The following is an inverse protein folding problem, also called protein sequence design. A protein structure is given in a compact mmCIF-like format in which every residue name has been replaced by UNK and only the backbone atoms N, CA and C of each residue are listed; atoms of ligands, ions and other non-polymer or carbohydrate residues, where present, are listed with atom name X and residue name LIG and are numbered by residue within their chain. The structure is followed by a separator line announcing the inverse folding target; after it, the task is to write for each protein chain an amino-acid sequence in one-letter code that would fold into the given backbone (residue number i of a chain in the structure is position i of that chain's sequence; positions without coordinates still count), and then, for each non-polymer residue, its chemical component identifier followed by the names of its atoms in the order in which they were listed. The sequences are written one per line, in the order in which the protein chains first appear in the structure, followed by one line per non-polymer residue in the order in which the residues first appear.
data_IF_108106815746
#
_entry.id   IF_108106815746
#
_cell.length_a   1.000
_cell.length_b   1.000
_cell.length_c   1.000
_cell.angle_alpha   90.00
_cell.angle_beta   90.00
_cell.angle_gamma   90.00
#
_symmetry.space_group_name_H-M   'P 1'
#
loop_
_entity.id
_entity.type
_entity.pdbx_description
1 polymer ?
#
# COMPACT_ATOMS: atom_id res chain seq x y z
N UNK A 1 55.92 -24.89 39.34
CA UNK A 1 55.21 -23.73 38.94
C UNK A 1 54.68 -23.48 37.73
N UNK A 2 53.27 -24.27 37.12
CA UNK A 2 52.55 -24.32 36.00
C UNK A 2 51.84 -22.86 35.82
N UNK A 3 52.12 -22.00 35.07
CA UNK A 3 51.23 -21.12 34.81
C UNK A 3 50.26 -21.50 33.74
N UNK A 4 48.85 -22.11 33.88
CA UNK A 4 47.94 -22.09 32.94
C UNK A 4 47.28 -20.26 32.90
N UNK A 5 47.34 -20.31 31.48
CA UNK A 5 46.96 -18.94 30.78
C UNK A 5 45.71 -19.45 30.13
N UNK A 6 44.20 -18.92 30.64
CA UNK A 6 42.99 -19.12 30.51
C UNK A 6 42.77 -18.21 28.90
N UNK A 7 42.50 -18.83 27.98
CA UNK A 7 42.28 -18.65 26.85
C UNK A 7 40.28 -18.54 26.81
N UNK A 8 39.81 -16.89 27.02
CA UNK A 8 38.81 -16.65 27.15
C UNK A 8 38.02 -16.40 25.16
N UNK A 9 37.64 -17.39 25.15
CA UNK A 9 37.10 -17.71 23.51
C UNK A 9 36.02 -16.91 23.46
N UNK A 10 35.61 -15.47 23.53
CA UNK A 10 34.04 -14.48 23.71
C UNK A 10 33.85 -15.44 22.75
N UNK A 11 32.52 -15.39 22.53
CA UNK A 11 31.60 -15.82 21.60
C UNK A 11 31.07 -14.36 20.93
N UNK A 12 30.77 -14.79 19.50
CA UNK A 12 30.57 -13.41 18.63
C UNK A 12 29.15 -13.25 18.84
N UNK A 13 28.51 -12.15 19.17
CA UNK A 13 27.43 -11.71 19.11
C UNK A 13 26.59 -11.81 18.01
N UNK A 14 25.81 -12.89 17.67
CA UNK A 14 25.46 -13.02 15.68
C UNK A 14 23.69 -13.23 15.81
N UNK A 15 22.93 -13.04 17.15
CA UNK A 15 21.63 -13.07 17.20
C UNK A 15 20.86 -11.86 17.33
N UNK A 16 21.29 -10.32 17.47
CA UNK A 16 20.63 -8.91 18.07
C UNK A 16 20.73 -7.94 16.42
N UNK A 17 21.93 -8.46 15.43
CA UNK A 17 22.25 -7.22 14.14
C UNK A 17 21.02 -7.84 13.61
N UNK A 18 20.87 -8.39 12.98
CA UNK A 18 19.25 -8.98 12.04
C UNK A 18 17.99 -8.10 12.71
N UNK A 19 17.75 -8.18 14.15
CA UNK A 19 16.58 -7.58 14.30
C UNK A 19 16.47 -6.06 14.19
N UNK A 20 17.03 -5.85 14.79
CA UNK A 20 17.30 -4.16 14.81
C UNK A 20 17.86 -3.47 13.95
N UNK A 21 18.41 -4.52 12.53
CA UNK A 21 18.22 -3.88 11.41
C UNK A 21 17.17 -3.56 10.65
N UNK A 22 16.70 -5.11 10.94
CA UNK A 22 14.66 -4.94 10.36
C UNK A 22 13.87 -3.53 10.64
N UNK A 23 13.99 -3.45 12.42
CA UNK A 23 13.62 -2.75 12.77
C UNK A 23 13.80 -1.31 12.73
N UNK A 24 14.74 -1.20 11.92
CA UNK A 24 15.55 0.41 11.45
C UNK A 24 15.20 0.49 10.16
N UNK A 25 15.29 -0.34 9.29
CA UNK A 25 14.77 -0.67 7.57
C UNK A 25 13.18 -0.13 8.30
N UNK A 26 12.22 -1.09 8.64
CA UNK A 26 10.97 -0.44 9.25
C UNK A 26 10.19 0.95 9.48
N UNK A 27 11.17 1.34 10.21
CA UNK A 27 11.09 3.08 10.43
C UNK A 27 11.37 3.72 9.90
N UNK A 28 12.36 3.86 9.02
CA UNK A 28 12.50 4.33 7.60
C UNK A 28 11.41 4.21 6.84
N UNK A 29 11.10 2.89 6.20
CA UNK A 29 9.94 3.23 5.63
C UNK A 29 8.54 3.76 5.80
N UNK A 30 8.16 3.95 7.01
CA UNK A 30 7.24 4.11 7.66
C UNK A 30 7.28 6.01 7.72
N UNK A 31 8.50 6.55 8.25
CA UNK A 31 9.06 7.62 7.86
C UNK A 31 8.81 8.40 6.24
N UNK A 32 9.01 7.60 5.92
CA UNK A 32 9.33 7.90 4.01
C UNK A 32 8.14 7.75 3.62
N UNK A 33 7.00 6.47 4.28
CA UNK A 33 5.59 6.90 3.39
C UNK A 33 5.12 8.41 4.22
N UNK A 34 4.76 8.76 5.40
CA UNK A 34 4.43 9.55 5.60
C UNK A 34 5.28 10.88 5.09
N UNK A 35 6.24 11.05 4.77
CA UNK A 35 6.91 12.32 4.07
C UNK A 35 6.32 12.26 2.53
N UNK A 36 6.60 11.28 1.75
CA UNK A 36 6.33 11.48 0.22
C UNK A 36 4.52 11.40 0.16
N UNK A 37 4.18 10.69 1.03
CA UNK A 37 2.07 11.18 1.43
C UNK A 37 2.02 12.96 1.33
N UNK A 38 2.88 13.52 1.80
CA UNK A 38 2.71 14.80 2.71
C UNK A 38 3.21 15.93 1.93
N UNK A 39 4.17 15.61 1.22
CA UNK A 39 5.32 16.40 0.41
C UNK A 39 5.36 16.26 -0.96
N UNK A 40 4.88 15.16 -1.28
CA UNK A 40 5.37 14.60 -2.77
C UNK A 40 6.91 13.66 -2.65
N UNK A 41 6.95 13.54 -3.79
CA UNK A 41 8.19 12.81 -4.12
C UNK A 41 9.06 14.15 -4.55
N UNK A 42 8.70 15.20 -4.91
CA UNK A 42 9.82 15.89 -5.51
C UNK A 42 10.66 16.53 -4.44
N UNK A 43 9.91 16.80 -2.97
CA UNK A 43 10.07 17.71 -1.69
C UNK A 43 10.42 17.06 -0.84
N UNK A 44 10.54 15.71 -0.73
CA UNK A 44 11.14 14.71 -0.37
C UNK A 44 12.68 14.31 -0.64
N UNK A 45 13.09 14.45 0.26
CA UNK A 45 14.86 13.89 0.36
C UNK A 45 15.09 12.85 1.04
N UNK A 46 16.42 11.75 0.99
CA UNK A 46 17.17 11.47 1.76
C UNK A 46 17.46 11.58 3.46
N UNK A 47 17.86 12.88 2.91
CA UNK A 47 18.28 13.38 4.55
C UNK A 47 16.99 14.03 5.17
N UNK A 48 15.69 14.21 4.85
CA UNK A 48 14.74 14.43 5.63
C UNK A 48 14.16 13.62 6.16
N UNK A 49 14.25 12.23 5.44
CA UNK A 49 13.95 11.33 5.71
C UNK A 49 14.40 10.38 6.61
N UNK A 50 16.36 10.40 6.91
CA UNK A 50 17.08 10.12 7.34
C UNK A 50 16.50 10.48 9.16
N UNK A 51 16.86 12.70 8.78
CA UNK A 51 16.28 12.91 10.14
C UNK A 51 15.22 12.91 10.97
N UNK A 52 13.93 12.30 10.17
CA UNK A 52 13.02 12.18 10.80
C UNK A 52 12.75 10.49 11.31
N UNK A 53 13.54 9.62 11.37
CA UNK A 53 13.72 8.65 11.33
C UNK A 53 15.03 8.35 12.15
N UNK A 54 15.47 9.57 12.67
CA UNK A 54 16.77 9.36 13.36
C UNK A 54 17.94 8.30 13.39
N UNK A 55 18.00 8.47 11.74
CA UNK A 55 19.20 7.77 11.58
C UNK A 55 20.43 8.40 10.79
N UNK A 56 21.52 7.74 10.63
CA UNK A 56 22.12 8.64 9.24
C UNK A 56 21.63 8.14 7.86
N UNK A 57 22.19 9.31 6.85
CA UNK A 57 21.57 9.38 5.40
C UNK A 57 22.43 8.20 4.92
N UNK A 58 23.79 8.17 5.39
CA UNK A 58 24.01 6.85 4.55
C UNK A 58 23.86 5.29 4.67
N UNK A 59 23.26 5.13 5.81
CA UNK A 59 22.25 3.53 6.25
C UNK A 59 21.25 3.87 5.37
N UNK A 60 20.48 5.36 5.31
CA UNK A 60 19.01 5.16 3.85
C UNK A 60 19.58 4.39 2.49
N UNK A 61 21.20 4.83 2.31
CA UNK A 61 21.62 5.08 1.30
C UNK A 61 21.68 3.78 0.88
N UNK A 62 22.17 3.35 2.15
CA UNK A 62 22.83 1.34 1.78
C UNK A 62 21.51 0.45 2.05
N UNK A 63 20.27 0.54 2.58
CA UNK A 63 19.15 -0.19 2.55
C UNK A 63 17.97 0.28 1.23
N UNK A 64 18.33 1.52 0.65
CA UNK A 64 17.08 1.72 -0.63
C UNK A 64 17.94 1.71 -1.90
N UNK A 65 19.41 2.38 -2.02
CA UNK A 65 20.39 3.12 -2.55
C UNK A 65 20.44 4.51 -3.08
N UNK A 66 19.08 4.80 -3.40
CA UNK A 66 18.57 6.36 -3.92
C UNK A 66 17.38 6.78 -3.34
N UNK A 67 17.30 7.84 -4.16
CA UNK A 67 15.49 8.16 -3.35
C UNK A 67 14.20 7.75 -4.10
N UNK A 68 14.63 7.03 -5.40
CA UNK A 68 14.00 6.18 -6.32
C UNK A 68 13.41 4.67 -5.54
N UNK A 69 14.10 4.29 -5.02
CA UNK A 69 14.89 3.20 -4.69
C UNK A 69 13.77 3.13 -3.39
N UNK A 70 13.90 3.99 -2.33
CA UNK A 70 13.57 4.30 -1.59
C UNK A 70 11.38 4.22 -1.31
N UNK A 71 11.56 5.48 -2.58
CA UNK A 71 10.58 5.37 -2.72
C UNK A 71 9.54 3.97 -3.11
N UNK A 72 10.10 3.47 -4.30
CA UNK A 72 9.72 2.56 -4.58
C UNK A 72 9.38 1.47 -3.75
N UNK A 73 10.20 0.94 -2.56
CA UNK A 73 10.34 0.55 -1.55
C UNK A 73 9.01 1.41 -0.57
N UNK A 74 8.53 2.19 -0.27
CA UNK A 74 7.86 2.94 0.42
C UNK A 74 6.36 2.74 -0.25
N UNK A 75 6.31 2.72 -1.22
CA UNK A 75 5.15 2.33 -2.24
C UNK A 75 4.39 0.80 -2.26
N UNK A 76 5.67 -0.41 -1.80
CA UNK A 76 4.51 -1.32 -2.03
C UNK A 76 4.16 -1.77 -0.20
N UNK A 77 2.44 -1.91 -0.78
CA UNK A 77 1.65 -2.37 0.31
C UNK A 77 1.42 -3.53 -0.15
N UNK A 78 1.19 -4.15 1.19
CA UNK A 78 0.33 -5.60 0.88
C UNK A 78 -1.07 -4.75 1.47
N UNK A 79 -2.30 -4.97 1.13
CA UNK A 79 -3.48 -4.81 0.96
C UNK A 79 -4.15 -5.60 1.97
N UNK A 80 -3.13 -6.59 1.82
CA UNK A 80 -3.90 -7.81 2.83
C UNK A 80 -5.12 -8.84 2.51
N UNK A 81 -5.56 -8.38 0.89
CA UNK A 81 -6.83 -8.53 0.63
C UNK A 81 -7.75 -9.90 1.06
N UNK A 82 -8.70 -9.77 1.33
CA UNK A 82 -9.71 -10.86 2.24
C UNK A 82 -9.88 -12.07 1.37
N UNK A 83 -9.57 -13.15 1.20
CA UNK A 83 -10.04 -14.34 0.95
C UNK A 83 -11.51 -14.16 0.84
N UNK A 84 -12.36 -14.12 -0.56
CA UNK A 84 -13.05 -14.38 -1.42
C UNK A 84 -13.68 -15.40 -1.44
N UNK A 85 -12.94 -16.74 -1.51
CA UNK A 85 -13.61 -17.98 -1.95
C UNK A 85 -14.72 -18.39 -1.21
N UNK A 86 -15.00 -17.87 -0.13
CA UNK A 86 -16.16 -18.74 0.49
C UNK A 86 -17.32 -17.14 0.61
N UNK A 87 -17.20 -16.15 -0.19
CA UNK A 87 -18.43 -15.27 -0.06
C UNK A 87 -19.38 -14.91 -1.48
N UNK A 88 -20.00 -15.31 -1.18
CA UNK A 88 -21.47 -15.18 -2.53
C UNK A 88 -21.07 -14.29 -3.55
N UNK A 89 -21.32 -13.93 -4.76
CA UNK A 89 -20.77 -13.17 -5.24
C UNK A 89 -21.72 -11.91 -5.32
N UNK A 90 -22.97 -11.95 -5.15
CA UNK A 90 -23.75 -10.42 -4.51
C UNK A 90 -23.49 -9.98 -3.19
N UNK A 91 -22.07 -10.65 -2.75
CA UNK A 91 -21.78 -9.93 -1.37
C UNK A 91 -20.62 -9.35 -1.09
N UNK A 92 -20.27 -10.01 -2.53
CA UNK A 92 -18.42 -9.48 -2.64
C UNK A 92 -18.65 -7.99 -2.32
N UNK A 93 -19.01 -6.94 -2.70
CA UNK A 93 -18.89 -5.87 -2.50
C UNK A 93 -19.71 -5.02 -1.08
N UNK A 94 -20.10 -5.95 0.20
CA UNK A 94 -20.06 -5.46 1.57
C UNK A 94 -18.52 -5.72 2.17
N UNK A 95 -17.80 -7.01 1.68
CA UNK A 95 -16.63 -7.27 1.88
C UNK A 95 -15.36 -5.84 1.28
N UNK A 96 -15.58 -5.82 -0.11
CA UNK A 96 -14.56 -4.87 -0.62
C UNK A 96 -14.43 -3.46 -0.53
N UNK A 97 -15.52 -2.96 -0.24
CA UNK A 97 -16.26 -1.59 -0.43
C UNK A 97 -15.70 -0.66 0.93
N UNK A 98 -15.95 -1.71 2.21
CA UNK A 98 -15.57 -1.35 3.54
C UNK A 98 -13.98 -1.45 3.80
N UNK A 99 -13.20 -2.24 2.93
CA UNK A 99 -11.47 -2.19 3.09
C UNK A 99 -11.26 -0.96 2.00
N UNK A 100 -12.10 -0.80 0.88
CA UNK A 100 -11.72 0.52 0.27
C UNK A 100 -11.56 1.66 1.12
N UNK A 101 -12.60 1.60 1.65
CA UNK A 101 -12.79 3.08 2.45
C UNK A 101 -11.58 2.90 3.62
N UNK A 102 -10.97 2.13 4.02
CA UNK A 102 -9.78 1.71 4.99
C UNK A 102 -8.86 2.46 4.13
N UNK A 103 -8.55 1.55 3.06
CA UNK A 103 -7.38 1.81 2.17
C UNK A 103 -6.99 3.33 1.67
N UNK A 104 -7.91 3.63 1.18
CA UNK A 104 -8.05 4.90 0.54
C UNK A 104 -8.47 5.83 0.91
N UNK A 105 -8.85 6.02 2.31
CA UNK A 105 -9.60 7.19 3.35
C UNK A 105 -7.98 7.73 3.21
N UNK A 106 -8.46 9.05 4.22
CA UNK A 106 -7.29 9.71 4.35
C UNK A 106 -6.36 9.92 5.20
N UNK A 107 -6.51 8.89 5.91
CA UNK A 107 -5.58 7.45 6.68
C UNK A 107 -5.03 6.53 6.27
N UNK A 108 -5.55 6.17 5.16
CA UNK A 108 -5.19 4.95 4.51
C UNK A 108 -3.30 5.54 3.64
N UNK A 109 -3.04 4.04 2.99
CA UNK A 109 -1.26 4.21 2.91
C UNK A 109 -1.70 4.64 1.34
N UNK A 110 -2.63 4.39 0.30
CA UNK A 110 -2.88 4.19 -1.20
C UNK A 110 -3.00 5.74 -1.45
N UNK A 111 -3.40 6.93 -0.61
CA UNK A 111 -3.78 7.82 -1.14
C UNK A 111 -2.57 8.78 -1.39
N UNK A 112 -1.34 8.75 -0.95
CA UNK A 112 -0.07 8.91 -1.01
C UNK A 112 0.72 8.65 -2.13
N UNK A 113 0.46 7.42 -2.61
CA UNK A 113 0.68 6.61 -4.22
C UNK A 113 -0.02 7.05 -5.07
N UNK A 114 -1.31 7.17 -4.77
CA UNK A 114 -2.26 8.07 -5.80
C UNK A 114 -2.36 9.13 -6.66
N UNK A 115 -1.65 10.00 -5.86
CA UNK A 115 -1.58 11.72 -5.53
C UNK A 115 0.32 11.45 -6.61
N UNK A 116 1.18 10.68 -6.11
CA UNK A 116 2.35 10.50 -7.18
C UNK A 116 2.17 10.01 -8.49
N UNK A 117 1.10 9.06 -8.62
CA UNK A 117 1.23 7.91 -9.48
C UNK A 117 0.72 9.19 -11.06
N UNK A 118 0.18 10.14 -10.26
CA UNK A 118 -0.28 11.39 -11.94
C UNK A 118 0.86 11.50 -12.50
N UNK A 119 2.18 11.93 -12.02
CA UNK A 119 3.05 12.53 -12.60
C UNK A 119 5.03 12.16 -12.46
N UNK A 120 4.38 10.47 -11.40
CA UNK A 120 6.15 9.74 -11.50
C UNK A 120 5.27 8.17 -11.57
N UNK A 121 6.10 7.56 -12.74
CA UNK A 121 5.97 6.58 -13.23
C UNK A 121 6.39 5.36 -12.17
N UNK A 122 7.24 5.27 -10.94
CA UNK A 122 7.28 4.58 -10.20
C UNK A 122 6.20 4.00 -9.27
N UNK A 123 5.56 5.30 -8.83
CA UNK A 123 4.08 5.16 -8.04
C UNK A 123 2.94 4.78 -9.07
N UNK A 124 2.80 4.91 -10.21
CA UNK A 124 1.96 4.06 -10.97
C UNK A 124 2.19 3.00 -11.18
N UNK A 125 3.23 2.51 -11.61
CA UNK A 125 3.44 1.09 -11.66
C UNK A 125 3.61 -0.02 -10.43
N UNK A 126 3.91 0.84 -9.15
CA UNK A 126 3.66 0.22 -7.83
C UNK A 126 1.85 -0.12 -7.06
N UNK A 127 0.99 1.34 -8.21
CA UNK A 127 -0.06 1.20 -7.89
C UNK A 127 -0.93 -0.30 -9.09
N UNK A 128 -0.09 -0.20 -10.00
CA UNK A 128 -0.48 -1.16 -11.06
C UNK A 128 -0.17 -2.85 -11.00
N UNK A 129 1.46 -2.96 -9.92
CA UNK A 129 1.49 -3.95 -9.44
C UNK A 129 0.51 -4.37 -8.20
N UNK A 130 0.54 -3.34 -7.02
CA UNK A 130 -0.92 -3.92 -6.42
C UNK A 130 -2.39 -4.69 -7.14
N UNK A 131 -2.66 -3.82 -8.23
CA UNK A 131 -3.55 -3.85 -8.79
C UNK A 131 -3.91 -5.74 -9.20
N UNK A 132 -2.57 -5.83 -10.01
CA UNK A 132 -2.39 -7.52 -10.87
C UNK A 132 -2.11 -8.22 -10.10
N UNK A 133 -0.85 -7.46 -8.71
CA UNK A 133 -0.94 -9.12 -7.86
C UNK A 133 -1.80 -9.21 -6.92
N UNK A 134 -2.70 -8.32 -6.59
CA UNK A 134 -3.54 -9.05 -5.23
C UNK A 134 -4.79 -8.56 -5.83
N UNK A 135 -5.40 -7.50 -6.17
CA UNK A 135 -7.14 -7.08 -6.19
C UNK A 135 -7.70 -8.09 -7.69
N UNK A 136 -7.05 -8.00 -8.61
CA UNK A 136 -7.03 -8.76 -10.00
C UNK A 136 -7.27 -10.41 -9.41
N UNK A 137 -6.56 -10.77 -8.73
CA UNK A 137 -6.58 -12.52 -8.75
C UNK A 137 -7.61 -12.28 -7.64
N UNK A 138 -8.04 -11.94 -6.72
CA UNK A 138 -8.87 -12.14 -5.74
C UNK A 138 -10.22 -12.01 -5.97
N UNK A 139 -10.62 -11.46 -7.12
CA UNK A 139 -11.98 -10.85 -7.62
C UNK A 139 -12.10 -11.98 -8.97
N UNK A 140 -11.15 -12.56 -9.57
CA UNK A 140 -10.99 -13.61 -10.59
C UNK A 140 -11.47 -14.96 -9.52
N UNK A 141 -11.15 -15.26 -8.95
CA UNK A 141 -11.58 -16.06 -7.86
C UNK A 141 -12.98 -16.89 -7.84
N UNK A 142 -14.00 -15.49 -7.60
CA UNK A 142 -15.32 -15.21 -7.29
C UNK A 142 -15.69 -14.98 -8.82
N UNK A 143 -15.60 -14.18 -9.60
CA UNK A 143 -16.76 -13.99 -10.39
C UNK A 143 -17.22 -14.97 -11.40
N UNK A 144 -17.66 -15.61 -12.39
CA UNK A 144 -18.14 -16.10 -13.14
C UNK A 144 -17.81 -15.94 -14.84
N UNK A 145 -17.32 -15.17 -15.37
CA UNK A 145 -16.83 -14.73 -16.41
C UNK A 145 -16.07 -13.89 -16.39
N UNK A 146 -15.24 -13.23 -17.74
CA UNK A 146 -14.45 -12.17 -17.75
C UNK A 146 -13.66 -11.55 -17.08
N UNK A 147 -13.23 -12.25 -16.03
CA UNK A 147 -12.31 -11.89 -14.40
C UNK A 147 -11.55 -10.81 -14.98
N UNK A 148 -10.66 -10.74 -15.72
CA UNK A 148 -9.78 -9.61 -16.25
C UNK A 148 -10.60 -8.15 -16.04
N UNK A 149 -11.56 -8.09 -17.22
CA UNK A 149 -12.49 -6.82 -17.41
C UNK A 149 -13.19 -6.63 -16.52
N UNK A 150 -13.91 -7.82 -15.66
CA UNK A 150 -14.75 -7.12 -14.26
C UNK A 150 -14.01 -6.71 -13.52
N UNK A 151 -12.73 -7.13 -13.30
CA UNK A 151 -11.63 -6.76 -12.37
C UNK A 151 -11.02 -4.90 -12.46
N UNK A 152 -11.16 -5.11 -14.02
CA UNK A 152 -11.04 -3.86 -14.24
C UNK A 152 -11.54 -2.56 -14.25
N UNK A 153 -13.21 -3.09 -14.31
CA UNK A 153 -14.06 -2.31 -13.96
C UNK A 153 -14.52 -2.19 -12.63
N UNK A 154 -14.20 -2.80 -11.51
CA UNK A 154 -14.31 -2.09 -9.88
C UNK A 154 -12.93 -1.57 -9.41
N UNK A 155 -11.91 -1.48 -10.38
CA UNK A 155 -10.71 -0.93 -9.62
C UNK A 155 -11.13 0.42 -10.55
N UNK A 156 -11.00 0.61 -11.55
CA UNK A 156 -11.77 1.87 -12.14
C UNK A 156 -12.68 2.56 -11.59
N UNK A 157 -14.03 1.77 -11.25
CA UNK A 157 -14.88 2.39 -10.45
C UNK A 157 -14.37 3.35 -8.97
N UNK A 158 -13.29 2.16 -7.98
CA UNK A 158 -12.90 2.68 -7.09
C UNK A 158 -11.30 3.13 -7.27
N UNK A 159 -10.90 3.19 -8.10
CA UNK A 159 -9.93 4.69 -8.67
C UNK A 159 -10.59 5.81 -8.56
N UNK A 160 -11.48 5.95 -9.94
CA UNK A 160 -12.10 7.19 -10.27
C UNK A 160 -13.03 7.78 -9.09
N UNK A 161 -13.49 7.10 -7.73
CA UNK A 161 -14.08 7.70 -6.66
C UNK A 161 -12.86 8.07 -5.75
N UNK A 162 -11.83 7.69 -5.80
CA UNK A 162 -10.72 8.03 -4.86
C UNK A 162 -10.29 8.68 -5.15
N UNK A 163 -10.13 9.58 -6.93
CA UNK A 163 -9.39 10.75 -6.79
C UNK A 163 -10.70 11.82 -6.90
N UNK A 164 -11.76 11.40 -6.93
CA UNK A 164 -12.37 12.52 -7.40
C UNK A 164 -12.88 12.82 -5.27
N UNK A 165 -13.17 11.98 -4.54
CA UNK A 165 -13.19 12.55 -3.07
C UNK A 165 -11.90 13.05 -2.65
N UNK A 166 -10.74 12.37 -2.98
CA UNK A 166 -9.85 12.42 -2.09
C UNK A 166 -8.83 13.66 -2.49
N UNK A 167 -9.06 13.39 -4.07
CA UNK A 167 -7.93 13.96 -4.52
C UNK A 167 -8.23 15.75 -5.25
N UNK A 168 -9.12 15.37 -5.89
CA UNK A 168 -10.10 16.58 -6.10
C UNK A 168 -11.31 17.30 -5.40
N UNK A 169 -11.70 16.31 -4.30
CA UNK A 169 -12.19 17.29 -3.24
C UNK A 169 -14.32 17.81 -3.77
N UNK A 170 -14.78 16.95 -4.60
CA UNK A 170 -16.00 16.72 -5.33
C UNK A 170 -16.61 17.37 -3.95
N UNK A 171 -17.89 18.27 -4.23
CA UNK A 171 -18.10 19.21 -2.66
C UNK A 171 -19.34 17.60 -2.05
N UNK A 172 -19.93 17.15 -2.82
CA UNK A 172 -21.21 16.05 -2.94
C UNK A 172 -20.37 14.93 -1.92
N UNK A 173 -19.34 14.26 -2.66
CA UNK A 173 -18.74 13.39 -2.54
C UNK A 173 -18.16 13.17 -1.42
N UNK A 174 -17.27 14.44 -0.87
CA UNK A 174 -16.76 14.54 1.09
C UNK A 174 -17.62 15.07 1.71
N UNK A 175 -18.49 14.94 1.67
CA UNK A 175 -19.87 15.48 2.30
C UNK A 175 -20.29 14.59 2.84
N UNK A 176 -20.57 13.15 2.04
CA UNK A 176 -21.04 11.94 2.49
C UNK A 176 -20.76 10.80 3.59
N UNK A 177 -21.38 10.65 4.14
CA UNK A 177 -20.71 9.64 5.06
C UNK A 177 -20.30 8.32 4.27
N UNK A 178 -19.00 7.53 4.56
CA UNK A 178 -18.41 6.19 4.38
C UNK A 178 -20.03 5.27 4.31
N UNK A 179 -20.81 5.26 4.95
CA UNK A 179 -21.95 4.25 5.40
C UNK A 179 -22.66 4.43 3.50
N UNK A 180 -23.04 5.87 3.52
CA UNK A 180 -23.76 6.43 2.11
C UNK A 180 -22.92 5.97 1.25
N UNK A 181 -21.63 6.48 1.04
CA UNK A 181 -21.38 6.49 -0.11
C UNK A 181 -21.32 4.60 0.06
N UNK A 182 -20.92 3.90 0.36
CA UNK A 182 -21.18 2.44 0.45
C UNK A 182 -22.25 1.81 -0.15
N UNK A 183 -23.46 2.38 0.77
CA UNK A 183 -24.62 2.24 0.03
C UNK A 183 -25.00 2.19 -1.33
N UNK A 184 -24.29 3.52 -2.02
CA UNK A 184 -24.61 3.93 -3.23
C UNK A 184 -23.66 2.89 -4.27
N UNK A 185 -22.48 2.43 -3.43
CA UNK A 185 -21.80 1.64 -4.81
C UNK A 185 -21.81 0.23 -4.84
N UNK A 186 -22.66 -0.22 -3.63
CA UNK A 186 -23.00 -1.29 -3.85
C UNK A 186 -23.83 -2.15 -4.63
N UNK A 187 -24.62 -1.40 -5.40
CA UNK A 187 -25.12 -1.84 -6.93
C UNK A 187 -24.42 -2.10 -7.97
N UNK A 188 -23.69 -0.69 -7.81
CA UNK A 188 -22.69 -0.71 -9.26
C UNK A 188 -21.86 -1.73 -8.91
N UNK A 189 -21.00 -2.38 -7.94
CA UNK A 189 -20.00 -3.56 -7.84
C UNK A 189 -20.75 -4.87 -8.34
N UNK A 190 -21.95 -5.07 -7.32
CA UNK A 190 -22.89 -6.01 -7.73
C UNK A 190 -23.31 -6.49 -9.36
N UNK A 191 -23.53 -5.36 -10.08
CA UNK A 191 -23.89 -5.07 -11.26
C UNK A 191 -22.60 -5.96 -11.85
N UNK A 192 -21.23 -5.26 -11.93
CA UNK A 192 -20.25 -5.31 -12.28
C UNK A 192 -19.57 -7.08 -12.24
N UNK A 193 -19.82 -7.57 -11.00
CA UNK A 193 -18.98 -8.51 -10.20
C UNK A 193 -20.22 -9.82 -11.00
N UNK A 194 -21.55 -9.33 -10.73
CA UNK A 194 -22.89 -10.92 -10.63
C UNK A 194 -23.48 -11.07 -12.28
N UNK A 195 -24.03 -9.88 -12.94
CA UNK A 195 -24.06 -9.52 -14.56
C UNK A 195 -23.91 -10.56 -15.11
N UNK A 196 -24.67 -10.79 -15.97
CA UNK A 196 -24.33 -11.47 -17.51
C UNK A 196 -23.02 -10.19 -17.86
N UNK A 197 -22.15 -10.55 -18.90
CA UNK A 197 -21.21 -10.18 -19.63
C UNK A 197 -22.12 -10.00 -20.72
N UNK A 198 -22.03 -8.42 -21.41
CA UNK A 198 -22.73 -8.35 -22.76
C UNK A 198 -21.80 -8.69 -23.87
#
# INVERSE_FOLDING_TARGET
MSTVVEYNVGMPPKARDGRDGQATRAAILDTARSQFGSHGFERTTIRSVASAAGVDPALVMHYFGNKAGLFAAASRFDIAFPDLSGVAPDRIADVVLPMFVAVWGPQGPFLPLLRAAATNRTAADALLEVFVGQVAPALAAVVPDRAPERAALVGSQLLGLAVARYILGVPPLTGMADAQLINWLRPVLAHYLTDPAP
#
